data_IF_368882522627
#
_entry.id   IF_368882522627
#
_cell.length_a   1.000
_cell.length_b   1.000
_cell.length_c   1.000
_cell.angle_alpha   90.00
_cell.angle_beta   90.00
_cell.angle_gamma   90.00
#
_symmetry.space_group_name_H-M   'P 1'
#
loop_
_entity.id
_entity.type
_entity.pdbx_description
1 polymer ?
#
# COMPACT_ATOMS: atom_id res chain seq x y z
N UNK A 1 12.61 -19.19 6.06
CA UNK A 1 14.15 -19.19 5.22
C UNK A 1 13.13 -18.38 3.59
N UNK A 2 12.45 -19.15 2.99
CA UNK A 2 12.08 -18.96 1.64
C UNK A 2 10.88 -17.25 1.98
N UNK A 3 10.11 -17.42 2.98
CA UNK A 3 9.02 -16.65 3.39
C UNK A 3 9.60 -15.33 3.84
N UNK A 4 10.57 -15.28 4.65
CA UNK A 4 11.18 -14.33 4.90
C UNK A 4 11.99 -13.26 3.63
N UNK A 5 12.17 -14.03 2.84
CA UNK A 5 12.96 -13.45 1.81
C UNK A 5 11.82 -12.57 0.32
N UNK A 6 10.61 -12.70 0.92
CA UNK A 6 9.67 -12.25 -0.26
C UNK A 6 9.68 -10.99 -0.57
N UNK A 7 9.66 -9.89 0.50
CA UNK A 7 9.76 -8.68 0.46
C UNK A 7 10.66 -8.00 0.06
N UNK A 8 12.04 -8.84 1.08
CA UNK A 8 13.77 -8.69 0.46
C UNK A 8 13.88 -8.50 -1.27
N UNK A 9 12.91 -9.90 -2.51
CA UNK A 9 13.51 -9.92 -3.14
C UNK A 9 12.95 -9.06 -3.88
N UNK A 10 10.94 -8.62 -3.49
CA UNK A 10 10.53 -7.72 -4.60
C UNK A 10 11.15 -6.25 -4.25
N UNK A 11 11.47 -5.58 -2.99
CA UNK A 11 11.90 -4.64 -2.84
C UNK A 11 13.28 -4.34 -3.77
N UNK A 12 13.95 -5.50 -3.59
CA UNK A 12 15.01 -5.62 -4.58
C UNK A 12 15.10 -5.35 -5.70
N UNK A 13 14.23 -5.73 -6.35
CA UNK A 13 13.79 -5.56 -7.81
C UNK A 13 12.82 -4.57 -7.84
N UNK A 14 12.28 -4.04 -7.41
CA UNK A 14 11.95 -2.61 -7.27
C UNK A 14 12.53 -1.43 -7.68
N UNK A 15 13.50 -1.67 -6.32
CA UNK A 15 14.97 -0.62 -6.33
C UNK A 15 15.75 -0.65 -7.51
N UNK A 16 15.84 -1.85 -8.03
CA UNK A 16 16.53 -2.38 -10.01
C UNK A 16 16.08 -1.78 -10.77
N UNK A 17 14.66 -1.42 -11.28
CA UNK A 17 13.48 -1.17 -11.81
C UNK A 17 13.44 0.23 -11.88
N UNK A 18 13.68 1.14 -10.91
CA UNK A 18 13.23 2.23 -10.76
C UNK A 18 14.66 2.82 -10.50
N UNK A 19 15.92 2.79 -10.41
CA UNK A 19 17.43 2.97 -10.05
C UNK A 19 17.41 4.22 -11.28
N UNK A 20 17.20 4.25 -12.32
CA UNK A 20 17.19 5.29 -13.01
C UNK A 20 16.31 7.02 -12.47
N UNK A 21 15.42 6.60 -11.73
CA UNK A 21 14.63 7.59 -11.09
C UNK A 21 15.21 8.45 -9.98
N UNK A 22 15.25 9.53 -9.92
CA UNK A 22 15.28 9.89 -8.25
C UNK A 22 15.44 9.04 -7.03
N UNK A 23 15.36 9.19 -6.26
CA UNK A 23 14.98 8.43 -5.27
C UNK A 23 13.80 9.40 -4.14
N UNK A 24 13.26 8.46 -4.17
CA UNK A 24 11.87 8.98 -3.25
C UNK A 24 12.54 9.22 -1.61
N UNK A 25 11.90 10.30 -1.30
CA UNK A 25 12.09 10.45 0.63
C UNK A 25 12.49 8.98 1.37
N UNK A 26 11.40 8.12 1.11
CA UNK A 26 11.60 6.62 1.59
C UNK A 26 11.81 5.76 0.29
N UNK A 27 13.02 4.80 1.02
CA UNK A 27 13.91 4.32 -0.34
C UNK A 27 14.14 2.65 0.17
N UNK A 28 14.49 1.93 -0.05
CA UNK A 28 14.91 0.15 0.38
C UNK A 28 16.31 0.34 -0.33
N UNK A 29 17.28 0.51 0.84
CA UNK A 29 18.68 0.65 0.34
C UNK A 29 19.37 -0.74 0.62
N UNK A 30 19.71 -1.03 -0.99
CA UNK A 30 20.19 -2.77 -0.74
C UNK A 30 21.34 -3.16 -0.42
N UNK A 31 21.99 -2.14 -0.06
CA UNK A 31 23.08 -3.06 0.67
C UNK A 31 23.07 -3.15 2.07
N UNK A 32 22.31 -2.11 2.52
CA UNK A 32 21.97 -2.42 4.37
C UNK A 32 20.83 -3.59 4.54
N UNK A 33 20.25 -3.14 3.48
CA UNK A 33 18.68 -4.59 3.08
C UNK A 33 17.91 -3.75 4.34
N UNK A 34 17.72 -2.73 4.54
CA UNK A 34 16.76 -1.86 5.23
C UNK A 34 16.06 -0.47 4.65
N UNK A 35 14.80 -0.46 4.92
CA UNK A 35 14.27 0.76 4.42
C UNK A 35 14.81 2.31 5.05
N UNK A 36 15.57 3.36 4.75
CA UNK A 36 15.79 4.27 4.91
C UNK A 36 14.67 5.34 4.11
N UNK A 37 15.04 6.34 5.47
CA UNK A 37 14.04 8.21 5.17
C UNK A 37 15.03 8.61 5.12
N UNK A 38 15.11 9.50 3.95
CA UNK A 38 16.36 10.92 3.73
C UNK A 38 15.32 11.74 3.53
N UNK A 39 15.85 13.28 4.05
CA UNK A 39 14.88 14.31 4.17
C UNK A 39 16.70 15.28 3.82
N UNK A 40 17.53 14.95 3.00
CA UNK A 40 18.51 16.05 2.68
C UNK A 40 17.73 17.21 1.70
N UNK A 41 18.57 18.04 2.03
CA UNK A 41 17.63 19.15 1.62
C UNK A 41 17.36 19.32 -0.53
N UNK A 42 18.55 18.64 -1.07
CA UNK A 42 18.69 18.10 -2.55
C UNK A 42 17.38 17.69 -2.89
N UNK A 43 17.12 16.33 -1.88
CA UNK A 43 16.36 15.34 -2.13
C UNK A 43 14.99 15.52 -1.90
N UNK A 44 14.38 16.50 -0.86
CA UNK A 44 13.63 17.26 -0.68
C UNK A 44 12.86 18.08 -1.50
N UNK A 45 13.75 19.29 -2.19
CA UNK A 45 13.63 19.73 -3.49
C UNK A 45 13.32 19.05 -4.78
N UNK A 46 14.30 18.28 -4.75
CA UNK A 46 13.80 17.57 -6.48
C UNK A 46 12.48 16.98 -5.74
N UNK A 47 12.31 15.99 -4.69
CA UNK A 47 10.95 15.26 -4.49
C UNK A 47 9.64 16.48 -4.04
N UNK A 48 9.84 17.45 -3.92
CA UNK A 48 8.60 18.38 -3.37
C UNK A 48 8.52 18.83 -4.96
N UNK A 49 9.45 19.36 -6.01
CA UNK A 49 9.03 19.77 -6.90
C UNK A 49 8.65 18.75 -8.05
N UNK A 50 8.87 17.69 -7.70
CA UNK A 50 8.45 16.24 -8.76
C UNK A 50 7.25 15.67 -7.90
N UNK A 51 6.65 16.21 -7.30
CA UNK A 51 5.52 15.61 -6.50
C UNK A 51 4.67 17.11 -6.50
N UNK A 52 5.16 18.41 -6.70
CA UNK A 52 4.42 19.67 -7.27
C UNK A 52 3.71 19.21 -8.56
N UNK A 53 4.18 18.77 -9.46
CA UNK A 53 3.83 18.75 -11.16
C UNK A 53 2.59 17.74 -11.00
N UNK A 54 2.37 16.74 -10.10
CA UNK A 54 1.11 16.05 -9.88
C UNK A 54 -0.02 16.98 -9.40
N UNK A 55 0.00 17.69 -8.83
CA UNK A 55 -1.81 18.51 -8.12
C UNK A 55 -1.63 19.76 -9.09
N UNK A 56 -0.43 19.91 -10.06
CA UNK A 56 -0.50 20.64 -11.24
C UNK A 56 -1.51 20.14 -12.14
N UNK A 57 -0.70 18.95 -12.65
CA UNK A 57 -1.77 18.49 -13.67
C UNK A 57 -3.23 17.85 -13.36
N UNK A 58 -3.25 17.68 -11.96
CA UNK A 58 -4.82 17.19 -11.45
C UNK A 58 -5.38 18.95 -11.04
N UNK A 59 -5.13 19.74 -10.95
CA UNK A 59 -5.71 20.94 -10.98
C UNK A 59 -6.28 21.67 -12.37
N UNK A 60 -5.23 21.21 -13.43
CA UNK A 60 -5.58 21.60 -14.91
C UNK A 60 -6.72 20.64 -15.10
N UNK A 61 -6.43 19.44 -15.10
CA UNK A 61 -7.84 18.34 -15.31
C UNK A 61 -9.32 18.83 -14.61
N UNK A 62 -9.28 19.14 -13.68
CA UNK A 62 -10.41 19.73 -12.61
C UNK A 62 -10.69 20.95 -13.30
N UNK A 63 -10.27 21.65 -13.80
CA UNK A 63 -10.31 22.95 -13.90
C UNK A 63 -10.84 22.94 -15.28
N UNK A 64 -10.67 22.01 -16.40
CA UNK A 64 -10.96 21.46 -17.62
C UNK A 64 -12.64 20.61 -16.94
N UNK A 65 -12.64 20.09 -16.44
CA UNK A 65 -13.70 19.29 -15.82
C UNK A 65 -14.78 20.02 -15.64
N UNK A 66 -14.80 21.64 -14.62
CA UNK A 66 -15.49 22.44 -14.31
C UNK A 66 -16.25 22.99 -15.49
N UNK A 67 -14.90 23.13 -16.52
CA UNK A 67 -15.58 24.52 -17.55
C UNK A 67 -16.67 23.76 -18.14
N UNK A 68 -16.17 22.26 -18.66
CA UNK A 68 -17.20 21.75 -19.36
C UNK A 68 -18.48 21.32 -18.32
N UNK A 69 -18.43 21.36 -17.23
CA UNK A 69 -19.83 21.10 -16.04
C UNK A 69 -20.45 22.65 -16.48
N UNK A 70 -20.18 23.82 -16.39
CA UNK A 70 -20.16 25.01 -17.08
C UNK A 70 -20.95 25.84 -18.08
N UNK A 71 -20.72 24.45 -19.34
CA UNK A 71 -21.46 24.60 -20.42
C UNK A 71 -20.06 25.74 -21.27
N UNK A 72 -18.91 25.75 -20.66
CA UNK A 72 -18.28 27.21 -20.88
C UNK A 72 -16.64 26.07 -22.56
N UNK A 73 -16.99 25.33 -22.18
CA UNK A 73 -16.07 24.17 -23.27
C UNK A 73 -16.35 23.13 -23.66
N UNK A 74 -16.42 22.27 -24.73
CA UNK A 74 -16.97 20.95 -25.16
C UNK A 74 -15.82 20.39 -25.29
N UNK A 75 -16.02 18.77 -24.96
CA UNK A 75 -14.80 17.81 -25.25
C UNK A 75 -15.29 16.61 -25.60
N UNK A 76 -14.75 15.90 -25.86
CA UNK A 76 -14.92 14.60 -26.16
C UNK A 76 -14.84 13.57 -25.27
N UNK A 77 -15.42 12.88 -25.18
CA UNK A 77 -15.47 11.61 -23.81
C UNK A 77 -14.32 11.26 -23.83
N UNK A 78 -13.83 10.54 -24.30
CA UNK A 78 -12.39 10.62 -24.21
C UNK A 78 -11.73 11.40 -23.46
N UNK A 79 -11.37 12.04 -23.50
CA UNK A 79 -10.92 13.53 -22.90
C UNK A 79 -11.55 13.59 -21.30
N UNK A 80 -12.50 13.46 -21.24
CA UNK A 80 -13.18 13.81 -19.89
C UNK A 80 -12.53 12.36 -19.40
N UNK A 81 -12.33 11.67 -19.75
CA UNK A 81 -12.27 10.18 -19.21
C UNK A 81 -10.75 10.25 -18.58
N UNK A 82 -9.78 10.57 -19.67
CA UNK A 82 -8.07 11.09 -19.10
C UNK A 82 -8.28 11.83 -18.50
N UNK A 83 -8.82 12.99 -18.18
CA UNK A 83 -8.84 13.92 -17.61
C UNK A 83 -9.23 13.59 -15.78
N UNK A 84 -10.09 13.25 -16.00
CA UNK A 84 -10.67 11.93 -14.75
C UNK A 84 -9.95 11.54 -14.18
N UNK A 85 -9.39 10.16 -15.02
CA UNK A 85 -8.33 9.17 -14.78
C UNK A 85 -6.86 9.94 -14.23
N UNK A 86 -6.60 11.10 -14.68
CA UNK A 86 -5.49 12.10 -14.28
C UNK A 86 -5.80 12.83 -12.92
N UNK A 87 -6.78 13.23 -12.62
CA UNK A 87 -7.02 13.71 -11.01
C UNK A 87 -7.09 12.48 -10.52
N UNK A 88 -7.46 11.17 -10.22
CA UNK A 88 -7.74 10.24 -9.34
C UNK A 88 -6.05 9.63 -9.17
N UNK A 89 -5.26 9.92 -10.62
CA UNK A 89 -4.27 9.04 -10.25
C UNK A 89 -3.16 9.75 -10.10
N UNK A 90 -3.69 11.35 -9.70
CA UNK A 90 -2.57 12.15 -9.06
C UNK A 90 -2.87 12.43 -7.73
N UNK A 91 -4.21 12.18 -7.63
CA UNK A 91 -4.53 12.31 -5.83
C UNK A 91 -4.28 10.86 -5.43
N UNK A 92 -4.34 9.85 -5.90
CA UNK A 92 -3.38 8.60 -5.62
C UNK A 92 -1.91 8.68 -5.02
N UNK A 93 -1.17 8.98 -6.33
CA UNK A 93 0.05 9.14 -6.60
C UNK A 93 0.69 10.68 -5.30
N UNK A 94 -0.25 11.70 -5.51
CA UNK A 94 0.76 12.54 -4.84
C UNK A 94 0.35 12.39 -3.60
N UNK A 95 -1.34 11.84 -2.92
CA UNK A 95 -1.27 11.65 -1.84
C UNK A 95 -0.70 10.91 -0.86
N UNK A 96 0.09 9.72 -1.39
CA UNK A 96 0.47 8.70 -1.03
C UNK A 96 2.23 9.67 -0.84
N UNK A 97 2.26 10.32 -1.42
CA UNK A 97 4.25 10.43 -1.96
C UNK A 97 3.85 11.82 -1.07
N UNK A 98 2.99 12.72 -0.22
CA UNK A 98 2.39 13.18 0.77
C UNK A 98 2.70 12.62 2.17
N UNK A 99 2.11 11.57 1.82
CA UNK A 99 1.93 10.65 3.40
C UNK A 99 3.69 10.12 3.59
N UNK A 100 4.34 9.67 2.75
CA UNK A 100 5.44 9.33 2.79
C UNK A 100 6.46 10.51 2.90
N UNK A 101 6.31 11.43 2.68
CA UNK A 101 6.95 12.76 2.98
C UNK A 101 6.62 13.57 4.46
N UNK A 102 5.38 13.12 4.83
CA UNK A 102 4.82 13.53 6.31
C UNK A 102 5.54 12.44 7.67
N UNK A 103 5.08 11.00 7.28
CA UNK A 103 4.98 9.89 7.73
C UNK A 103 6.30 9.05 7.34
N UNK A 104 7.14 9.35 6.61
CA UNK A 104 8.29 8.33 6.22
C UNK A 104 9.06 7.52 6.92
N UNK A 105 9.79 8.49 8.29
CA UNK A 105 10.19 8.00 8.99
C UNK A 105 9.87 7.56 10.19
N UNK A 106 8.67 7.42 10.36
CA UNK A 106 7.83 6.24 11.30
C UNK A 106 7.60 4.96 10.83
N UNK A 107 7.05 5.44 9.11
CA UNK A 107 7.44 4.32 8.17
C UNK A 107 8.53 3.05 7.93
N UNK A 108 9.76 4.11 7.83
CA UNK A 108 10.54 3.23 7.17
C UNK A 108 11.18 2.21 8.88
N UNK A 109 11.00 3.44 9.91
CA UNK A 109 11.42 2.14 11.30
C UNK A 109 10.17 1.35 11.42
N UNK A 110 8.89 1.00 11.19
CA UNK A 110 7.84 0.42 11.30
C UNK A 110 8.26 -0.67 10.21
N UNK A 111 8.60 -0.97 9.21
CA UNK A 111 9.20 -1.75 7.98
C UNK A 111 9.90 -2.45 8.25
N UNK A 112 11.22 -1.79 9.19
CA UNK A 112 12.67 -2.47 9.21
C UNK A 112 12.49 -3.24 10.76
N UNK A 113 11.17 -2.79 12.01
CA UNK A 113 11.07 -3.49 12.87
C UNK A 113 10.55 -4.65 12.43
N UNK A 114 9.26 -4.41 11.75
CA UNK A 114 8.58 -5.70 11.22
C UNK A 114 9.65 -7.01 10.53
N UNK A 115 10.61 -6.38 9.52
CA UNK A 115 11.68 -7.40 8.94
C UNK A 115 12.65 -8.57 10.16
N UNK A 116 12.93 -7.26 11.12
CA UNK A 116 13.62 -7.47 12.29
C UNK A 116 12.84 -8.58 13.38
N UNK A 117 11.37 -8.58 13.24
CA UNK A 117 10.72 -9.72 14.49
C UNK A 117 10.12 -10.84 13.30
N UNK A 118 10.81 -10.93 12.16
CA UNK A 118 10.59 -12.27 11.34
C UNK A 118 11.92 -13.00 11.41
N UNK A 119 13.12 -11.80 11.59
CA UNK A 119 14.59 -12.36 11.42
C UNK A 119 14.90 -12.75 12.87
N UNK A 120 14.74 -11.89 14.23
CA UNK A 120 14.71 -12.74 15.40
C UNK A 120 14.43 -13.81 15.68
N UNK A 121 12.73 -13.98 15.33
CA UNK A 121 12.23 -15.34 15.54
C UNK A 121 12.74 -16.20 14.43
N UNK A 122 13.43 -16.54 13.22
CA UNK A 122 14.18 -17.29 12.65
C UNK A 122 15.37 -17.65 13.29
N UNK A 123 16.46 -16.65 14.04
CA UNK A 123 17.14 -16.89 14.84
C UNK A 123 16.79 -17.55 16.35
N UNK A 124 16.00 -17.74 16.96
CA UNK A 124 15.38 -18.38 17.59
C UNK A 124 15.58 -20.14 17.29
N UNK A 125 15.46 -20.41 15.90
CA UNK A 125 14.71 -21.92 15.54
C UNK A 125 16.07 -22.71 15.49
N UNK A 126 17.38 -21.71 15.85
CA UNK A 126 18.55 -22.43 15.76
C UNK A 126 19.23 -22.79 16.99
N UNK A 127 19.00 -22.69 17.96
CA UNK A 127 18.84 -23.45 19.10
C UNK A 127 17.90 -24.92 19.53
N UNK A 128 18.98 -26.15 19.58
CA UNK A 128 18.70 -27.41 18.97
C UNK A 128 17.47 -28.14 19.85
N UNK A 129 16.59 -27.24 20.22
CA UNK A 129 15.37 -27.93 21.07
C UNK A 129 14.52 -28.36 19.91
N UNK A 130 14.83 -29.70 19.87
CA UNK A 130 13.50 -30.72 19.33
C UNK A 130 13.24 -30.36 18.08
N UNK A 131 13.99 -30.33 17.12
CA UNK A 131 13.77 -30.64 15.49
C UNK A 131 12.51 -31.39 15.04
N UNK A 132 11.64 -32.35 16.21
CA UNK A 132 11.70 -33.55 15.81
C UNK A 132 10.05 -33.00 15.45
N UNK A 133 9.55 -32.02 16.29
CA UNK A 133 8.27 -31.82 15.93
C UNK A 133 7.29 -30.88 14.94
N UNK A 134 8.58 -29.98 14.10
CA UNK A 134 8.18 -28.64 13.53
C UNK A 134 7.92 -29.37 12.32
N UNK A 135 7.85 -30.39 11.89
CA UNK A 135 8.02 -30.86 9.97
C UNK A 135 6.73 -30.67 10.06
N UNK A 136 5.71 -30.73 10.22
CA UNK A 136 4.08 -31.24 9.89
C UNK A 136 3.08 -29.14 9.45
N UNK A 137 3.99 -28.04 9.88
CA UNK A 137 3.67 -26.95 9.89
C UNK A 137 3.99 -26.72 8.52
N UNK A 138 4.53 -26.77 7.84
CA UNK A 138 4.91 -26.40 5.96
C UNK A 138 4.26 -27.39 5.16
N UNK A 139 2.97 -26.35 4.55
CA UNK A 139 3.24 -26.56 2.88
C UNK A 139 1.64 -25.14 2.52
N UNK A 140 1.41 -24.67 3.51
CA UNK A 140 -0.04 -23.54 3.06
C UNK A 140 0.64 -22.10 2.89
N UNK A 141 1.72 -21.97 3.91
CA UNK A 141 2.06 -20.83 3.38
C UNK A 141 2.96 -20.21 1.86
N UNK A 142 4.11 -21.55 2.00
CA UNK A 142 4.49 -21.52 0.67
C UNK A 142 4.01 -21.11 -0.21
N UNK A 143 2.82 -21.75 -0.76
CA UNK A 143 2.35 -21.63 -2.28
C UNK A 143 1.01 -19.83 -2.10
N UNK A 144 1.11 -19.50 -1.23
CA UNK A 144 0.34 -18.29 -0.76
C UNK A 144 0.93 -17.06 -1.29
N UNK A 145 2.80 -17.28 -0.65
CA UNK A 145 3.82 -16.66 -0.85
C UNK A 145 4.23 -15.94 -1.93
N UNK A 146 4.10 -17.24 -2.62
CA UNK A 146 4.86 -17.53 -4.02
C UNK A 146 4.02 -16.71 -5.35
N UNK A 147 2.79 -17.08 -5.00
CA UNK A 147 1.30 -16.25 -5.58
C UNK A 147 1.81 -14.87 -5.59
N UNK A 148 1.80 -14.13 -4.24
CA UNK A 148 1.64 -13.01 -3.96
C UNK A 148 3.01 -12.09 -4.43
N UNK A 149 4.50 -13.61 -4.44
CA UNK A 149 5.77 -12.79 -4.76
C UNK A 149 5.70 -12.28 -6.12
N UNK A 150 4.68 -13.19 -6.97
CA UNK A 150 4.97 -12.74 -8.25
C UNK A 150 3.39 -11.55 -8.75
N UNK A 151 2.71 -11.83 -7.53
CA UNK A 151 1.72 -10.58 -8.21
C UNK A 151 2.63 -8.73 -7.98
N UNK A 152 3.23 -8.93 -6.71
CA UNK A 152 3.76 -7.86 -6.53
C UNK A 152 4.79 -7.36 -6.92
N UNK A 153 5.54 -8.22 -7.88
CA UNK A 153 6.61 -8.47 -8.72
C UNK A 153 6.15 -8.19 -9.86
N UNK A 154 4.81 -8.68 -10.17
CA UNK A 154 3.86 -8.19 -11.81
C UNK A 154 3.56 -6.44 -11.37
N UNK A 155 3.06 -6.26 -10.39
CA UNK A 155 2.72 -4.82 -10.12
C UNK A 155 3.63 -3.56 -10.11
N UNK A 156 5.03 -4.21 -10.23
CA UNK A 156 6.54 -3.36 -10.17
C UNK A 156 7.01 -3.22 -11.30
N UNK A 157 6.69 -4.36 -12.56
CA UNK A 157 7.33 -4.29 -13.78
C UNK A 157 6.22 -3.68 -14.28
N UNK A 158 4.76 -3.58 -14.25
CA UNK A 158 3.65 -2.97 -14.44
C UNK A 158 3.75 -1.60 -14.54
N UNK A 159 4.00 -0.54 -13.36
CA UNK A 159 4.28 0.20 -12.89
C UNK A 159 5.45 1.04 -13.74
N UNK A 160 6.41 0.05 -13.68
CA UNK A 160 7.74 0.53 -14.54
C UNK A 160 7.91 0.77 -16.23
N UNK A 161 6.91 0.02 -16.79
CA UNK A 161 6.74 -0.06 -18.47
C UNK A 161 5.52 0.86 -18.86
N UNK A 162 4.53 0.96 -17.84
CA UNK A 162 3.36 1.88 -18.37
C UNK A 162 4.08 3.03 -18.25
N UNK A 163 4.76 3.71 -18.11
CA UNK A 163 4.45 4.92 -17.35
C UNK A 163 5.33 6.18 -19.08
N UNK A 164 6.29 5.15 -19.80
CA UNK A 164 6.58 5.40 -21.56
C UNK A 164 5.77 4.74 -21.95
N UNK A 165 4.98 3.88 -22.57
CA UNK A 165 3.81 3.72 -23.09
C UNK A 165 2.70 4.49 -22.94
N UNK A 166 1.94 4.87 -21.78
CA UNK A 166 1.12 5.82 -21.44
C UNK A 166 1.41 7.04 -21.39
N UNK A 167 2.41 7.81 -21.88
CA UNK A 167 3.09 8.96 -21.71
C UNK A 167 2.62 9.07 -23.62
N UNK A 168 3.33 8.10 -24.54
CA UNK A 168 3.35 7.99 -25.85
C UNK A 168 1.89 7.77 -26.80
N UNK A 169 0.89 7.34 -25.49
CA UNK A 169 -0.18 7.24 -26.12
C UNK A 169 -0.98 9.05 -26.17
N UNK A 170 -0.98 9.02 -24.66
CA UNK A 170 -1.40 10.29 -24.13
C UNK A 170 -1.35 11.29 -25.48
N UNK A 171 0.14 11.68 -25.63
CA UNK A 171 0.61 12.87 -26.59
C UNK A 171 0.10 12.27 -28.29
N UNK A 172 0.18 11.06 -28.51
CA UNK A 172 -0.10 10.78 -29.67
C UNK A 172 -1.47 10.85 -30.01
N UNK A 173 -2.47 10.75 -29.28
CA UNK A 173 -3.97 11.09 -29.43
C UNK A 173 -4.55 12.67 -29.02
N UNK A 174 -3.18 12.57 -28.62
CA UNK A 174 -3.33 14.61 -27.70
C UNK A 174 -4.76 14.71 -26.83
N UNK A 175 -5.37 13.84 -26.09
CA UNK A 175 -5.79 14.42 -25.14
C UNK A 175 -5.50 14.49 -23.92
N UNK A 176 -4.55 14.71 -23.86
CA UNK A 176 -3.56 15.51 -22.46
C UNK A 176 -4.22 16.36 -22.01
N UNK A 177 -4.75 16.96 -20.59
CA UNK A 177 -5.03 18.70 -19.84
C UNK A 177 -4.04 19.60 -20.45
N UNK A 178 -2.62 19.22 -20.72
CA UNK A 178 -1.60 20.36 -20.53
C UNK A 178 -2.16 20.70 -21.93
N UNK A 179 -2.09 20.05 -22.81
CA UNK A 179 -2.67 20.50 -24.84
C UNK A 179 -4.04 21.86 -24.37
N UNK A 180 -4.81 21.41 -24.02
CA UNK A 180 -6.04 22.57 -23.91
C UNK A 180 -6.05 23.41 -23.07
N UNK A 181 -4.93 23.08 -21.97
CA UNK A 181 -4.36 24.16 -20.98
C UNK A 181 -3.55 25.27 -21.82
N UNK A 182 -2.68 24.98 -22.50
CA UNK A 182 -1.79 25.99 -23.32
C UNK A 182 -2.50 26.62 -24.34
N UNK A 183 -2.99 25.88 -25.15
CA UNK A 183 -4.30 26.28 -26.33
C UNK A 183 -5.09 27.38 -26.01
N UNK A 184 -5.65 27.13 -24.43
CA UNK A 184 -6.98 28.02 -24.61
C UNK A 184 -6.58 29.16 -23.65
N UNK A 185 -5.33 29.32 -23.18
CA UNK A 185 -5.03 30.43 -21.85
C UNK A 185 -3.36 30.88 -22.35
N UNK A 186 -1.86 30.08 -22.97
CA UNK A 186 -1.27 30.91 -22.26
C UNK A 186 -0.49 31.43 -23.92
N UNK A 187 -0.95 30.61 -24.99
CA UNK A 187 -0.42 31.10 -26.01
C UNK A 187 -1.06 30.74 -27.28
N UNK A 188 -2.60 31.80 -27.43
CA UNK A 188 -3.22 30.79 -28.70
C UNK A 188 -2.99 31.43 -29.95
N UNK A 189 -2.25 32.69 -30.08
CA UNK A 189 -1.50 33.29 -30.94
C UNK A 189 -0.23 32.83 -31.68
N UNK A 190 0.55 32.49 -30.71
CA UNK A 190 2.01 31.92 -30.85
C UNK A 190 1.93 30.60 -31.15
N UNK A 191 0.69 29.64 -31.42
CA UNK A 191 0.84 28.43 -32.23
C UNK A 191 1.03 28.19 -33.54
N UNK A 192 1.19 29.19 -33.95
CA UNK A 192 1.59 29.61 -35.51
C UNK A 192 3.18 28.88 -35.71
N UNK A 193 4.33 29.03 -34.72
CA UNK A 193 5.33 29.06 -35.07
C UNK A 193 5.49 27.21 -34.91
N UNK A 194 6.01 26.58 -36.22
CA UNK A 194 6.81 25.21 -35.55
C UNK A 194 7.97 24.70 -34.95
N UNK A 195 8.81 26.09 -34.24
CA UNK A 195 9.40 25.77 -33.28
C UNK A 195 9.01 25.88 -32.05
N UNK A 196 7.73 26.97 -31.83
CA UNK A 196 7.18 26.92 -30.53
C UNK A 196 6.64 25.64 -30.35
N UNK A 197 5.78 25.29 -31.05
CA UNK A 197 4.81 23.73 -31.39
C UNK A 197 5.94 22.80 -30.89
N UNK A 198 7.34 22.42 -31.24
CA UNK A 198 8.40 21.40 -30.92
C UNK A 198 8.74 21.63 -29.81
N UNK A 199 8.92 22.76 -29.03
CA UNK A 199 9.17 23.07 -27.67
C UNK A 199 8.35 22.93 -26.43
N UNK A 200 6.80 22.91 -26.99
CA UNK A 200 5.75 23.12 -25.91
C UNK A 200 5.53 21.39 -26.12
N UNK A 201 5.68 21.17 -27.54
CA UNK A 201 5.23 19.15 -27.50
C UNK A 201 6.16 18.73 -26.43
N UNK A 202 7.72 18.88 -26.44
CA UNK A 202 8.87 18.37 -25.72
C UNK A 202 8.64 18.34 -24.37
N UNK A 203 8.06 19.63 -23.87
CA UNK A 203 7.67 19.96 -22.15
C UNK A 203 6.83 19.48 -21.76
N UNK A 204 5.42 19.32 -22.51
CA UNK A 204 4.25 18.34 -22.52
C UNK A 204 4.54 16.66 -22.22
N UNK A 205 5.42 16.45 -22.79
CA UNK A 205 5.94 14.77 -23.24
C UNK A 205 7.00 14.38 -21.38
N UNK A 206 7.38 15.49 -21.50
CA UNK A 206 8.73 15.84 -19.84
C UNK A 206 7.86 16.01 -18.67
N UNK A 207 6.49 16.89 -18.94
CA UNK A 207 5.69 16.82 -17.60
C UNK A 207 4.99 15.58 -17.58
N UNK A 208 4.25 14.80 -18.75
CA UNK A 208 3.37 13.72 -18.51
C UNK A 208 4.25 12.70 -17.99
N UNK A 209 5.14 12.14 -18.83
CA UNK A 209 6.32 11.11 -18.40
C UNK A 209 6.93 11.37 -16.98
N UNK A 210 6.97 12.56 -16.28
CA UNK A 210 7.52 12.85 -15.10
C UNK A 210 6.41 12.76 -14.10
N UNK A 211 5.30 12.90 -14.36
CA UNK A 211 4.08 12.93 -13.50
C UNK A 211 3.52 11.11 -13.20
N UNK A 212 3.74 10.04 -14.45
CA UNK A 212 2.98 8.79 -14.39
C UNK A 212 4.21 8.42 -13.93
N UNK A 213 5.30 8.94 -14.23
CA UNK A 213 6.34 7.66 -13.44
C UNK A 213 6.50 8.18 -11.70
N UNK A 214 6.65 9.13 -11.62
CA UNK A 214 6.87 9.35 -10.18
C UNK A 214 5.58 8.83 -9.29
N UNK A 215 4.29 9.17 -9.48
CA UNK A 215 2.85 8.61 -9.32
C UNK A 215 3.13 6.56 -9.00
N UNK A 216 3.64 6.52 -10.01
CA UNK A 216 3.36 4.82 -10.54
C UNK A 216 4.67 4.27 -9.58
N UNK A 217 5.83 5.08 -9.32
CA UNK A 217 7.30 4.43 -8.43
C UNK A 217 6.09 4.85 -6.79
N UNK A 218 5.85 5.46 -6.50
CA UNK A 218 4.89 6.08 -5.45
C UNK A 218 4.01 4.80 -4.73
N UNK A 219 2.86 4.51 -5.84
CA UNK A 219 1.94 3.41 -6.07
C UNK A 219 2.75 2.05 -5.88
N UNK A 220 3.66 1.48 -6.63
CA UNK A 220 4.40 0.49 -7.10
C UNK A 220 4.91 -0.03 -5.52
N UNK A 221 5.52 1.34 -4.69
CA UNK A 221 6.14 0.73 -3.67
C UNK A 221 5.25 0.64 -2.19
N UNK A 222 4.22 1.66 -2.49
CA UNK A 222 2.97 1.23 -1.40
C UNK A 222 2.77 -0.30 -1.60
N UNK A 223 1.85 -0.79 -3.18
CA UNK A 223 1.51 -1.80 -2.86
C UNK A 223 2.51 -3.18 -2.62
N UNK A 224 3.80 -2.88 -2.94
CA UNK A 224 4.71 -4.13 -2.38
C UNK A 224 4.88 -3.49 -0.82
N UNK A 225 5.01 -2.62 0.10
CA UNK A 225 5.16 -2.40 1.44
C UNK A 225 3.96 -2.69 2.35
N UNK A 226 2.72 -2.28 1.76
CA UNK A 226 1.42 -2.61 2.65
C UNK A 226 1.45 -4.13 2.76
N UNK A 227 1.21 -5.11 1.77
CA UNK A 227 0.58 -6.30 1.92
C UNK A 227 2.22 -6.78 2.33
N UNK A 228 3.16 -6.43 2.24
CA UNK A 228 4.28 -7.44 2.54
C UNK A 228 4.91 -7.41 4.19
N UNK A 229 4.78 -5.83 4.34
CA UNK A 229 4.81 -5.96 6.20
C UNK A 229 3.83 -6.27 6.69
N UNK A 230 2.76 -6.55 6.41
CA UNK A 230 1.24 -7.15 7.11
C UNK A 230 1.39 -8.61 7.04
N UNK A 231 2.02 -8.80 6.19
CA UNK A 231 2.54 -10.82 5.70
C UNK A 231 3.91 -10.86 6.87
N UNK A 232 4.53 -10.00 7.18
CA UNK A 232 6.21 -10.09 7.93
C UNK A 232 5.36 -10.38 9.21
N UNK A 233 4.32 -9.50 9.94
CA UNK A 233 3.79 -8.95 11.07
C UNK A 233 3.01 -10.81 10.97
N UNK A 234 2.10 -11.00 10.45
CA UNK A 234 1.55 -12.22 10.10
C UNK A 234 2.32 -13.51 10.59
N UNK A 235 3.26 -14.02 9.40
CA UNK A 235 4.13 -14.82 10.17
C UNK A 235 5.10 -14.66 11.55
N UNK A 236 5.16 -13.73 12.26
CA UNK A 236 5.93 -13.28 12.80
C UNK A 236 4.59 -13.47 14.48
N UNK A 237 3.54 -13.22 13.97
CA UNK A 237 1.90 -13.73 15.05
C UNK A 237 1.76 -14.74 14.98
N UNK A 238 1.92 -15.53 13.75
CA UNK A 238 1.72 -16.92 14.09
C UNK A 238 2.86 -17.71 14.63
N UNK A 239 4.09 -17.68 14.11
CA UNK A 239 5.17 -18.37 14.88
C UNK A 239 4.90 -18.28 16.31
N UNK A 240 4.90 -16.64 17.06
CA UNK A 240 4.64 -16.93 18.52
C UNK A 240 3.76 -17.53 18.97
N UNK A 241 2.22 -17.71 18.11
CA UNK A 241 1.03 -18.39 19.02
C UNK A 241 1.72 -19.97 18.65
N UNK A 242 2.71 -20.37 17.50
CA UNK A 242 3.34 -21.80 17.46
C UNK A 242 3.76 -21.82 18.48
N UNK A 243 4.82 -20.98 19.14
CA UNK A 243 5.23 -21.06 20.25
C UNK A 243 4.88 -21.42 21.06
N UNK A 244 3.42 -20.82 21.50
CA UNK A 244 2.71 -21.14 23.09
C UNK A 244 2.18 -22.21 22.80
N UNK A 245 1.36 -22.48 22.00
CA UNK A 245 0.44 -23.39 21.76
C UNK A 245 1.78 -25.18 22.18
N UNK A 246 2.77 -25.18 21.12
CA UNK A 246 3.66 -26.12 21.66
C UNK A 246 3.70 -26.28 23.05
N UNK A 247 4.07 -25.14 23.91
CA UNK A 247 4.84 -25.26 24.69
C UNK A 247 3.64 -25.63 25.76
N UNK A 248 3.36 -26.74 26.56
CA UNK A 248 2.59 -26.92 27.30
C UNK A 248 2.90 -26.99 28.75
N UNK A 249 4.29 -26.51 28.54
CA UNK A 249 4.92 -25.70 29.47
C UNK A 249 4.40 -24.85 30.42
N UNK A 250 3.94 -24.32 31.67
CA UNK A 250 3.64 -23.77 32.31
C UNK A 250 4.72 -22.41 32.70
N UNK A 251 4.10 -21.12 32.32
CA UNK A 251 5.38 -19.82 32.28
C UNK A 251 5.54 -19.50 33.68
N UNK A 252 6.48 -19.91 33.89
CA UNK A 252 7.27 -18.88 35.05
C UNK A 252 7.21 -17.34 34.78
N UNK A 253 7.76 -16.56 36.04
CA UNK A 253 7.04 -15.05 35.82
C UNK A 253 8.22 -14.73 34.51
N UNK A 254 9.63 -15.04 34.13
CA UNK A 254 10.31 -14.63 33.32
C UNK A 254 9.66 -15.03 32.12
N UNK A 255 9.46 -16.18 32.15
CA UNK A 255 8.50 -17.05 30.47
C UNK A 255 7.45 -15.68 30.23
N UNK A 256 6.83 -15.34 30.96
CA UNK A 256 5.62 -14.74 30.97
C UNK A 256 5.79 -13.57 30.38
N UNK A 257 6.98 -12.59 31.07
CA UNK A 257 7.34 -11.43 30.77
C UNK A 257 7.90 -11.40 29.59
N UNK A 258 8.64 -12.14 29.07
CA UNK A 258 9.39 -12.65 27.67
C UNK A 258 8.41 -12.62 26.78
N UNK A 259 7.29 -13.16 26.73
CA UNK A 259 5.87 -13.70 26.11
C UNK A 259 5.32 -12.17 26.26
N UNK A 260 4.77 -11.50 26.89
CA UNK A 260 4.55 -10.13 27.34
C UNK A 260 5.30 -9.37 26.17
N UNK A 261 6.80 -9.29 26.51
CA UNK A 261 7.71 -8.38 26.08
C UNK A 261 7.35 -9.20 24.38
N UNK A 262 7.19 -9.84 23.56
CA UNK A 262 7.34 -9.96 22.52
C UNK A 262 6.03 -9.92 21.64
N UNK A 263 5.15 -10.10 22.45
CA UNK A 263 3.37 -8.99 22.41
C UNK A 263 3.74 -8.00 22.00
N UNK A 264 4.06 -6.96 22.88
CA UNK A 264 4.60 -5.71 23.32
C UNK A 264 5.65 -5.00 21.79
N UNK A 265 6.54 -6.16 21.60
CA UNK A 265 7.25 -5.94 20.01
C UNK A 265 6.31 -5.62 18.70
N UNK A 266 5.41 -6.83 18.58
CA UNK A 266 4.58 -6.93 18.01
C UNK A 266 3.41 -5.36 17.75
N UNK A 267 2.83 -5.38 18.64
CA UNK A 267 2.18 -3.91 18.80
C UNK A 267 2.55 -2.93 18.99
N UNK A 268 3.73 -2.43 19.32
CA UNK A 268 4.51 -1.44 19.17
C UNK A 268 4.79 -1.16 17.71
N UNK A 269 5.21 -2.41 16.73
CA UNK A 269 5.45 -2.41 15.13
C UNK A 269 4.50 -2.02 14.59
N UNK A 270 3.23 -2.48 14.93
CA UNK A 270 2.26 -2.24 14.36
C UNK A 270 1.16 -0.64 14.63
N UNK A 271 1.90 -0.11 15.75
CA UNK A 271 1.29 1.20 16.33
C UNK A 271 2.23 2.09 15.70
N UNK A 272 3.44 1.61 15.44
CA UNK A 272 4.04 2.70 14.89
C UNK A 272 4.07 3.27 13.28
N UNK A 273 3.42 1.86 12.46
CA UNK A 273 3.15 1.42 11.43
C UNK A 273 1.79 2.41 11.05
N UNK A 274 0.68 2.50 12.26
CA UNK A 274 -1.05 2.97 12.46
C UNK A 274 -0.77 3.78 11.79
N UNK A 275 -0.07 5.16 12.15
CA UNK A 275 -0.32 6.62 11.40
C UNK A 275 -0.37 6.54 10.29
N UNK A 276 1.00 6.43 9.01
CA UNK A 276 0.85 6.58 7.89
C UNK A 276 -0.02 5.56 6.88
N UNK A 277 -0.31 4.13 7.77
CA UNK A 277 -1.25 3.21 7.10
C UNK A 277 -2.79 3.98 6.78
N UNK A 278 -3.16 4.37 8.09
CA UNK A 278 -4.24 4.63 7.92
C UNK A 278 -4.73 6.31 6.68
N UNK A 279 -4.12 6.46 6.72
CA UNK A 279 -3.96 7.52 5.61
C UNK A 279 -3.96 7.17 4.16
N UNK A 280 -3.11 6.41 3.78
CA UNK A 280 -2.47 5.42 2.90
C UNK A 280 -3.88 4.52 2.54
N UNK A 281 -4.18 3.64 3.35
CA UNK A 281 -5.78 3.10 3.08
C UNK A 281 -6.73 3.47 2.69
N UNK A 282 -6.70 4.99 3.42
CA UNK A 282 -7.79 5.89 3.17
C UNK A 282 -7.40 6.34 1.61
N UNK A 283 -6.71 6.49 1.37
CA UNK A 283 -6.38 7.01 -0.22
C UNK A 283 -6.88 5.92 -1.05
N UNK A 284 -5.76 4.81 -1.07
CA UNK A 284 -6.06 4.08 -1.44
C UNK A 284 -7.87 3.28 -1.80
N UNK A 285 -8.40 2.95 -0.95
CA UNK A 285 -9.59 2.54 -1.03
C UNK A 285 -10.39 3.53 -1.55
N UNK A 286 -10.30 4.82 -1.25
CA UNK A 286 -11.34 6.07 -1.59
C UNK A 286 -11.02 5.87 -3.26
N UNK A 287 -9.65 6.18 -3.65
CA UNK A 287 -9.08 6.04 -4.75
C UNK A 287 -9.24 4.57 -5.96
N UNK A 288 -9.30 3.80 -5.35
CA UNK A 288 -9.22 2.58 -6.23
C UNK A 288 -11.10 2.40 -6.36
N UNK A 289 -11.98 2.86 -5.62
CA UNK A 289 -13.20 2.94 -5.09
C UNK A 289 -13.54 3.33 -6.74
N UNK A 290 -13.20 4.59 -6.89
CA UNK A 290 -13.79 5.75 -8.02
C UNK A 290 -12.96 4.94 -9.74
N UNK A 291 -11.68 4.55 -9.42
CA UNK A 291 -11.10 3.54 -10.40
C UNK A 291 -11.86 2.63 -10.87
N UNK A 292 -12.31 1.43 -9.67
CA UNK A 292 -12.81 0.44 -10.12
C UNK A 292 -14.42 0.81 -11.11
N UNK A 293 -15.34 1.57 -10.45
CA UNK A 293 -16.48 1.82 -11.14
C UNK A 293 -16.08 2.68 -12.24
N UNK A 294 -15.56 3.22 -12.67
CA UNK A 294 -15.15 3.66 -14.17
C UNK A 294 -14.84 3.22 -14.73
N UNK A 295 -13.54 2.24 -14.54
CA UNK A 295 -13.27 1.19 -15.20
C UNK A 295 -14.02 -0.08 -16.08
N UNK A 296 -14.94 -0.19 -14.89
CA UNK A 296 -16.05 -1.38 -14.78
C UNK A 296 -17.22 -0.55 -15.97
N UNK A 297 -17.81 0.65 -16.05
CA UNK A 297 -18.46 1.60 -16.80
C UNK A 297 -18.00 0.99 -18.29
N UNK A 298 -16.52 1.57 -18.42
CA UNK A 298 -15.91 1.99 -19.61
C UNK A 298 -15.55 0.50 -20.07
N UNK A 299 -15.35 -0.44 -19.67
CA UNK A 299 -15.32 -1.98 -20.05
C UNK A 299 -16.51 -2.25 -20.09
N UNK A 300 -17.83 -1.93 -20.00
CA UNK A 300 -19.24 -2.50 -20.31
C UNK A 300 -19.53 -1.74 -21.52
N UNK A 301 -19.15 -0.19 -22.13
CA UNK A 301 -19.86 0.61 -22.30
C UNK A 301 -18.82 1.20 -23.40
N UNK A 302 -17.98 0.34 -24.40
CA UNK A 302 -17.07 0.38 -25.05
C UNK A 302 -17.16 2.54 -26.29
N UNK A 303 -16.98 2.98 -24.83
CA UNK A 303 -16.35 4.84 -25.78
C UNK A 303 -15.32 5.15 -25.99
N UNK A 304 -14.57 3.98 -26.08
CA UNK A 304 -13.12 4.31 -25.98
C UNK A 304 -12.43 3.53 -27.40
N UNK A 305 -11.42 4.17 -28.20
CA UNK A 305 -10.99 3.61 -29.24
C UNK A 305 -9.99 2.73 -28.56
N UNK A 306 -9.70 1.65 -29.33
CA UNK A 306 -8.39 0.85 -29.24
C UNK A 306 -6.86 1.25 -29.11
N UNK A 307 -6.01 1.27 -28.21
CA UNK A 307 -5.50 0.03 -27.42
C UNK A 307 -6.37 0.39 -25.93
N UNK A 308 -7.22 1.34 -25.47
CA UNK A 308 -7.04 2.36 -23.94
C UNK A 308 -7.80 1.31 -23.83
N UNK A 309 -8.77 0.81 -24.60
CA UNK A 309 -9.91 -0.60 -24.02
C UNK A 309 -9.43 -1.28 -23.19
N UNK A 310 -7.74 -1.64 -24.04
CA UNK A 310 -7.66 -3.32 -23.36
C UNK A 310 -6.87 -2.61 -21.42
N UNK A 311 -6.46 -1.38 -21.37
CA UNK A 311 -6.36 -1.20 -20.15
C UNK A 311 -7.20 -1.10 -19.04
N UNK A 312 -8.20 -0.64 -19.25
CA UNK A 312 -9.93 -1.01 -18.80
C UNK A 312 -9.78 -1.94 -18.09
N UNK A 313 -10.00 -3.28 -18.69
CA UNK A 313 -10.39 -4.75 -17.84
C UNK A 313 -9.63 -5.04 -16.88
N UNK A 314 -8.52 -4.60 -17.44
CA UNK A 314 -7.17 -4.98 -16.51
C UNK A 314 -7.08 -4.11 -15.13
N UNK A 315 -6.93 -2.83 -15.44
CA UNK A 315 -7.12 -2.04 -14.29
C UNK A 315 -8.14 -1.97 -13.45
N UNK A 316 -9.69 -1.81 -14.11
CA UNK A 316 -10.68 -2.38 -12.68
C UNK A 316 -10.64 -3.55 -12.09
N UNK A 317 -9.63 -4.75 -12.40
CA UNK A 317 -9.67 -6.46 -12.29
C UNK A 317 -8.36 -5.92 -11.21
N UNK A 318 -7.52 -5.02 -11.58
CA UNK A 318 -6.52 -4.62 -10.47
C UNK A 318 -6.44 -4.34 -9.05
N UNK A 319 -7.48 -3.35 -8.95
CA UNK A 319 -7.80 -2.76 -7.58
C UNK A 319 -9.08 -3.82 -6.78
N UNK A 320 -9.85 -4.76 -7.33
CA UNK A 320 -10.27 -5.80 -6.22
C UNK A 320 -9.38 -6.48 -6.12
N UNK A 321 -8.15 -7.14 -7.21
CA UNK A 321 -7.06 -8.33 -6.30
C UNK A 321 -6.47 -7.81 -5.14
N UNK A 322 -6.12 -6.21 -5.04
CA UNK A 322 -4.99 -5.60 -4.44
C UNK A 322 -5.79 -5.70 -3.09
N UNK A 323 -7.37 -5.65 -3.42
CA UNK A 323 -8.09 -5.03 -1.84
C UNK A 323 -8.31 -6.20 -1.21
N UNK A 324 -8.45 -7.70 -1.98
CA UNK A 324 -8.82 -8.87 -1.67
C UNK A 324 -7.71 -9.83 -1.46
N UNK A 325 -6.24 -8.70 -1.43
CA UNK A 325 -5.22 -9.43 -0.62
C UNK A 325 -5.27 -8.73 0.63
N UNK A 326 -5.04 -7.37 0.45
CA UNK A 326 -4.04 -6.22 1.01
C UNK A 326 -5.53 -6.35 2.47
N UNK A 327 -6.66 -6.28 2.43
CA UNK A 327 -7.90 -6.30 3.47
C UNK A 327 -7.88 -7.65 4.48
N UNK A 328 -8.05 -8.72 3.87
CA UNK A 328 -7.83 -9.88 4.94
C UNK A 328 -6.62 -10.20 5.45
N UNK A 329 -5.36 -9.74 4.91
CA UNK A 329 -4.41 -10.12 6.31
C UNK A 329 -4.15 -9.00 7.05
N UNK A 330 -4.72 -7.61 6.63
CA UNK A 330 -4.96 -7.11 7.87
C UNK A 330 -5.79 -7.19 9.56
N UNK A 331 -7.29 -8.08 8.71
CA UNK A 331 -8.32 -8.83 9.21
C UNK A 331 -7.12 -9.74 10.07
N UNK A 332 -6.90 -10.68 9.67
CA UNK A 332 -5.80 -11.67 10.18
C UNK A 332 -4.74 -11.05 11.35
N UNK A 333 -4.43 -10.20 11.29
CA UNK A 333 -3.32 -9.35 12.35
C UNK A 333 -4.29 -9.06 13.21
N UNK A 334 -5.49 -8.61 13.34
CA UNK A 334 -6.81 -8.25 14.05
C UNK A 334 -6.92 -9.89 15.00
N UNK A 335 -7.30 -10.70 14.31
CA UNK A 335 -7.80 -11.72 14.57
C UNK A 335 -6.38 -12.69 15.37
N UNK A 336 -5.33 -12.54 14.89
CA UNK A 336 -4.22 -13.37 15.74
C UNK A 336 -4.01 -12.48 16.88
N UNK A 337 -3.95 -11.29 16.86
CA UNK A 337 -3.40 -10.44 17.72
C UNK A 337 -4.43 -10.89 19.22
N UNK A 338 -6.02 -10.94 18.67
CA UNK A 338 -7.14 -11.22 19.94
C UNK A 338 -6.67 -12.67 20.88
N UNK A 339 -6.58 -14.00 19.50
CA UNK A 339 -5.97 -15.23 20.03
C UNK A 339 -4.86 -15.40 20.51
N UNK A 340 -3.60 -14.27 20.35
CA UNK A 340 -2.38 -14.26 20.93
C UNK A 340 -2.80 -13.93 22.93
N UNK A 341 -3.55 -12.62 22.67
CA UNK A 341 -4.29 -12.63 24.07
C UNK A 341 -5.18 -13.59 24.54
N UNK A 342 -5.59 -14.08 23.85
CA UNK A 342 -6.51 -15.24 24.53
C UNK A 342 -5.55 -16.26 24.99
N UNK A 343 -4.63 -17.27 24.25
CA UNK A 343 -3.03 -17.97 24.73
C UNK A 343 -2.60 -17.42 25.63
N UNK A 344 -2.15 -16.51 25.97
CA UNK A 344 -1.69 -15.60 27.14
C UNK A 344 -2.87 -15.71 28.33
N UNK A 345 -3.50 -15.52 28.40
CA UNK A 345 -4.65 -15.80 29.54
C UNK A 345 -5.32 -17.31 29.99
N UNK A 346 -4.99 -18.03 28.60
CA UNK A 346 -4.75 -19.32 29.05
C UNK A 346 -3.81 -20.19 29.80
N UNK A 347 -2.57 -19.32 29.38
CA UNK A 347 -1.06 -20.00 29.99
C UNK A 347 -1.05 -19.71 30.94
N UNK A 348 -1.25 -18.42 31.34
CA UNK A 348 -1.56 -17.54 32.85
C UNK A 348 -2.41 -18.08 33.41
N UNK A 349 -3.25 -18.97 33.10
CA UNK A 349 -4.33 -18.79 34.02
C UNK A 349 -4.02 -20.58 34.88
N UNK A 350 -3.68 -21.61 33.63
CA UNK A 350 -2.93 -22.80 33.93
C UNK A 350 -1.48 -23.13 34.48
N UNK A 351 -0.88 -21.73 34.67
CA UNK A 351 0.47 -21.31 35.58
C UNK A 351 0.00 -21.09 37.02
N UNK A 352 -0.74 -20.58 36.89
CA UNK A 352 -1.65 -20.50 38.69
C UNK A 352 -2.21 -21.51 39.60
N UNK A 353 -2.92 -22.14 38.51
CA UNK A 353 -3.19 -23.80 38.52
C UNK A 353 -2.27 -24.53 39.11
N UNK A 354 -1.06 -24.60 38.50
CA UNK A 354 0.24 -25.55 39.25
C UNK A 354 0.97 -24.80 40.14
N UNK A 355 0.28 -24.12 40.68
CA UNK A 355 1.26 -23.30 42.04
C UNK A 355 2.61 -22.71 41.19
N UNK A 356 2.76 -22.57 40.05
CA UNK A 356 4.32 -22.02 39.42
C UNK A 356 4.19 -19.66 39.82
N UNK A 357 2.65 -19.86 39.84
CA UNK A 357 2.83 -18.30 40.03
C UNK A 357 2.32 -18.02 41.41
N UNK A 358 2.66 -17.09 42.39
CA UNK A 358 1.86 -16.86 43.47
C UNK A 358 0.33 -15.62 43.39
N UNK A 359 -0.48 -16.09 44.07
CA UNK A 359 -1.68 -15.02 43.51
C UNK A 359 -1.46 -13.39 43.04
N UNK A 360 -0.60 -13.26 43.80
CA UNK A 360 0.22 -11.64 44.10
C UNK A 360 0.82 -11.45 42.96
N UNK A 361 1.45 -12.08 42.05
CA UNK A 361 2.15 -12.00 40.39
C UNK A 361 0.91 -12.28 39.30
N UNK A 362 0.21 -13.22 39.92
CA UNK A 362 -0.96 -13.47 39.05
C UNK A 362 -1.94 -12.68 38.56
N UNK A 363 -2.17 -11.82 39.68
CA UNK A 363 -3.11 -10.44 39.88
C UNK A 363 -2.05 -8.94 38.83
N UNK A 364 -1.28 -9.54 39.20
CA UNK A 364 -0.27 -8.06 37.99
C UNK A 364 0.07 -8.44 36.71
N UNK A 365 0.48 -9.45 36.34
CA UNK A 365 0.56 -10.21 34.68
C UNK A 365 -0.92 -10.40 34.80
N UNK A 366 -2.07 -10.92 35.25
CA UNK A 366 -3.39 -10.33 34.38
C UNK A 366 -3.90 -8.82 34.39
N UNK A 367 -3.42 -8.21 34.87
CA UNK A 367 -4.14 -6.49 35.18
C UNK A 367 -3.06 -6.27 34.16
N UNK A 368 -1.85 -6.70 33.74
CA UNK A 368 -0.92 -6.03 32.24
C UNK A 368 -1.45 -6.44 31.45
N UNK A 369 -1.97 -7.76 31.10
CA UNK A 369 -2.69 -8.42 29.89
C UNK A 369 -4.04 -7.78 29.79
N UNK A 370 -4.98 -7.59 31.12
CA UNK A 370 -6.10 -7.13 31.03
C UNK A 370 -5.71 -5.40 30.14
N UNK A 371 -4.72 -4.92 30.67
CA UNK A 371 -4.61 -3.26 30.11
C UNK A 371 -4.10 -3.53 27.84
N UNK A 372 -3.64 -4.57 28.00
CA UNK A 372 -3.39 -4.86 26.10
C UNK A 372 -4.69 -4.52 25.64
N UNK A 373 -4.62 -3.77 25.02
CA UNK A 373 -5.74 -3.01 24.05
C UNK A 373 -5.36 -4.01 22.21
N UNK A 374 -6.37 -5.07 22.36
CA UNK A 374 -6.09 -5.39 20.39
C UNK A 374 -5.88 -4.57 19.55
N UNK A 375 -4.92 -4.80 18.76
CA UNK A 375 -4.53 -4.46 17.73
C UNK A 375 -5.74 -4.05 16.23
N UNK A 376 -5.64 -3.21 16.58
CA UNK A 376 -7.24 -2.69 14.93
C UNK A 376 -6.55 -2.07 13.97
N UNK A 377 -6.25 -2.95 13.12
CA UNK A 377 -5.64 -1.87 11.58
C UNK A 377 -7.20 -0.80 11.19
N UNK A 378 -7.19 0.42 11.23
CA UNK A 378 -8.14 1.49 10.89
C UNK A 378 -7.56 2.43 9.15
N UNK A 379 -8.59 2.98 8.36
CA UNK A 379 -8.47 3.84 7.23
C UNK A 379 -8.78 5.02 8.42
N UNK A 380 -8.26 5.98 7.44
CA UNK A 380 -8.66 7.59 8.54
C UNK A 380 -7.44 8.43 7.77
N UNK A 381 -7.54 9.83 8.26
CA UNK A 381 -6.54 10.58 7.84
C UNK A 381 -5.90 10.98 9.31
N UNK A 382 -4.60 10.88 9.39
CA UNK A 382 -3.46 10.99 10.22
C UNK A 382 -4.27 10.39 11.89
N UNK A 383 -4.69 10.81 12.39
CA UNK A 383 -4.72 10.41 13.76
C UNK A 383 -6.34 10.08 14.09
N UNK A 384 -6.98 10.44 12.97
CA UNK A 384 -8.66 10.75 13.00
C UNK A 384 -8.80 9.18 12.36
N UNK A 385 -9.55 8.34 13.23
CA UNK A 385 -10.12 6.72 12.46
C UNK A 385 -11.68 7.27 12.24
N UNK A 386 -11.59 6.66 10.78
CA UNK A 386 -12.89 6.57 9.98
C UNK A 386 -13.76 5.26 10.56
N UNK A 387 -13.04 4.33 9.34
CA UNK A 387 -13.54 2.56 9.89
C UNK A 387 -12.41 2.21 10.02
N UNK A 388 -12.69 0.69 10.82
CA UNK A 388 -11.52 -0.71 10.65
C UNK A 388 -11.44 -1.68 9.91
N UNK A 389 -10.11 -2.07 9.62
CA UNK A 389 -10.31 -2.71 8.36
C UNK A 389 -10.70 -4.36 9.06
N UNK A 390 -12.14 -4.83 8.51
CA UNK A 390 -12.54 -6.49 8.75
C UNK A 390 -12.83 -7.22 7.77
N UNK A 391 -12.94 -8.00 7.97
CA UNK A 391 -12.90 -8.93 7.13
C UNK A 391 -14.43 -8.78 6.23
N UNK A 392 -15.67 -8.01 6.80
CA UNK A 392 -16.92 -7.81 5.90
C UNK A 392 -16.48 -6.37 5.63
N UNK A 393 -15.63 -5.48 5.33
CA UNK A 393 -15.40 -4.16 4.53
C UNK A 393 -14.81 -4.86 3.08
N UNK A 394 -14.13 -6.02 2.48
CA UNK A 394 -14.19 -6.60 1.67
C UNK A 394 -15.24 -6.14 0.63
N UNK A 395 -15.93 -7.78 1.18
CA UNK A 395 -17.84 -7.38 0.68
C UNK A 395 -18.78 -6.47 0.61
N UNK A 396 -18.33 -5.63 1.51
CA UNK A 396 -19.11 -4.09 1.45
C UNK A 396 -18.44 -3.44 0.33
N UNK A 397 -17.39 -3.46 0.49
CA UNK A 397 -16.45 -2.29 -0.74
C UNK A 397 -16.85 -3.06 -1.78
N UNK A 398 -16.32 -4.76 -2.42
CA UNK A 398 -16.67 -4.98 -3.96
C UNK A 398 -17.93 -4.73 -4.36
N UNK A 399 -19.11 -5.01 -3.24
CA UNK A 399 -20.52 -4.84 -3.88
C UNK A 399 -21.00 -3.06 -4.03
N UNK A 400 -20.04 -2.32 -3.27
CA UNK A 400 -20.05 -0.93 -4.04
C UNK A 400 -19.78 -1.25 -5.18
N UNK A 401 -18.83 -1.07 -5.14
CA UNK A 401 -18.12 -1.39 -6.58
C UNK A 401 -19.14 -1.10 -7.59
N UNK A 402 -20.08 -2.90 -7.28
CA UNK A 402 -20.63 -3.61 -8.56
C UNK A 402 -22.32 -2.16 -8.17
N UNK A 403 -23.12 -2.26 -7.27
CA UNK A 403 -23.89 -1.39 -7.33
C UNK A 403 -23.96 0.21 -7.94
N UNK A 404 -22.52 0.64 -7.48
CA UNK A 404 -22.76 1.70 -8.31
C UNK A 404 -22.11 1.98 -9.50
N UNK A 405 -21.15 0.90 -10.38
CA UNK A 405 -21.15 0.45 -11.47
C UNK A 405 -22.58 0.15 -12.32
N UNK A 406 -23.04 -0.59 -11.57
CA UNK A 406 -24.87 -1.24 -12.41
C UNK A 406 -25.97 0.82 -12.60
N UNK A 407 -25.81 1.43 -11.31
CA UNK A 407 -26.00 2.61 -11.04
C UNK A 407 -26.01 3.73 -12.45
N UNK A 408 -24.52 3.64 -12.26
CA UNK A 408 -23.95 4.31 -13.92
C UNK A 408 -24.63 3.58 -15.27
N UNK A 409 -24.54 2.89 -14.92
CA UNK A 409 -25.20 2.16 -16.60
C UNK A 409 -26.05 2.25 -16.84
N UNK A 410 -27.10 2.80 -16.08
CA UNK A 410 -29.04 2.77 -15.97
C UNK A 410 -28.92 4.65 -16.91
N UNK A 411 -28.00 5.28 -16.29
CA UNK A 411 -27.63 6.46 -16.74
C UNK A 411 -27.04 6.68 -18.17
#
# INVERSE_FOLDING_TARGET
>A
MENSNLLFNVLHHHSYLFAHLPPLPLYWDRKTGKMHFDLTLKRILLSFLLLLTIPFGSSVSLYLLLRRLYGVQTFSVAALITFLAGVIFSVMGGGIGCCYFLFGGDYAIGVNAAIDLVKNSENDKKKPSNKRRYRNIKPLLTSTSFIMQIVLDGYSIFFAVLPPILTAFILYVGVDPYRFFIRGFLLPDLASDNAVKIVVILCRAVMIYLNVTIAGQVLSLTLILFPGRSINVDVAANKFISELDQKDVTLDMDGFSNALAKYKEIQLTIHILGKPERSITLILMGTGFWISVIMNFLTLRPLIEMPLYLVCPVTALSVPVVTAITVPYSARIQEKSEQLKILLLKHLAKSQHRNNLSKHEFKICFKDLKYLRDIKLYAGLGDFRLFGLTAGVTLEYLRAILEYTITLLMW
#
